data_IF_696603352484
#
_entry.id   IF_696603352484
#
_cell.length_a   1.000
_cell.length_b   1.000
_cell.length_c   1.000
_cell.angle_alpha   90.00
_cell.angle_beta   90.00
_cell.angle_gamma   90.00
#
_symmetry.space_group_name_H-M   'P 1'
#
loop_
_entity.id
_entity.type
_entity.pdbx_description
1 polymer ?
#
# COMPACT_ATOMS: atom_id res chain seq x y z
N UNK A 1 2.54 -4.70 -29.79
CA UNK A 1 1.38 -4.86 -28.72
C UNK A 1 1.50 -6.02 -27.52
N UNK A 2 1.60 -7.03 -28.32
CA UNK A 2 1.46 -7.99 -27.33
C UNK A 2 2.79 -8.10 -25.77
N UNK A 3 3.94 -7.13 -26.37
CA UNK A 3 4.78 -7.18 -25.49
C UNK A 3 4.59 -6.55 -24.26
N UNK A 4 3.75 -5.45 -24.81
CA UNK A 4 3.46 -4.47 -23.07
C UNK A 4 2.72 -4.72 -22.22
N UNK A 5 1.78 -5.31 -22.84
CA UNK A 5 0.24 -6.26 -22.09
C UNK A 5 1.38 -7.34 -20.80
N UNK A 6 2.39 -7.58 -20.88
CA UNK A 6 2.93 -8.53 -19.85
C UNK A 6 4.30 -7.83 -19.03
N UNK A 7 4.71 -6.60 -19.74
CA UNK A 7 5.81 -5.91 -19.35
C UNK A 7 5.17 -4.84 -18.32
N UNK A 8 3.99 -4.06 -18.59
CA UNK A 8 3.57 -3.42 -17.63
C UNK A 8 3.53 -4.04 -16.07
N UNK A 9 2.40 -4.81 -16.00
CA UNK A 9 1.87 -5.78 -14.92
C UNK A 9 3.52 -6.44 -14.30
N UNK A 10 4.08 -6.45 -14.38
CA UNK A 10 5.45 -6.44 -14.17
C UNK A 10 6.25 -5.86 -13.84
N UNK A 11 6.03 -4.61 -14.68
CA UNK A 11 6.93 -3.23 -13.87
C UNK A 11 6.02 -2.40 -12.38
N UNK A 12 5.05 -2.63 -12.39
CA UNK A 12 3.81 -2.24 -11.34
C UNK A 12 4.34 -3.19 -10.80
N UNK A 13 4.51 -4.28 -10.50
CA UNK A 13 4.65 -5.47 -9.41
C UNK A 13 6.10 -5.05 -8.48
N UNK A 14 7.25 -5.11 -9.83
CA UNK A 14 8.16 -4.70 -9.09
C UNK A 14 8.10 -3.12 -8.54
N UNK A 15 7.36 -2.58 -8.32
CA UNK A 15 6.85 -1.01 -8.04
C UNK A 15 6.54 -1.28 -6.79
N UNK A 16 5.17 -2.34 -6.58
CA UNK A 16 4.96 -2.35 -5.65
C UNK A 16 5.47 -3.22 -4.13
N UNK A 17 6.14 -4.09 -4.80
CA UNK A 17 7.84 -4.75 -3.82
C UNK A 17 8.13 -4.03 -3.42
N UNK A 18 8.86 -2.56 -3.83
CA UNK A 18 9.98 -1.72 -3.43
C UNK A 18 9.26 -1.16 -2.67
N UNK A 19 7.89 -0.68 -2.76
CA UNK A 19 7.13 0.15 -2.01
C UNK A 19 7.12 -0.68 -0.36
N UNK A 20 6.57 -1.57 -0.35
CA UNK A 20 6.13 -2.40 0.49
C UNK A 20 6.68 -2.86 1.52
N UNK A 21 8.05 -2.79 0.77
CA UNK A 21 9.72 -3.69 1.01
C UNK A 21 10.36 -2.54 1.96
N UNK A 22 9.93 -1.50 1.29
CA UNK A 22 10.45 0.04 1.91
C UNK A 22 9.81 0.50 3.21
N UNK A 23 8.74 0.46 3.00
CA UNK A 23 7.40 0.81 3.73
C UNK A 23 7.12 -0.08 5.08
N UNK A 24 7.71 -1.58 5.20
CA UNK A 24 7.58 -2.39 5.80
C UNK A 24 8.81 -2.05 7.19
N UNK A 25 9.93 -1.89 5.96
CA UNK A 25 11.32 -1.73 6.97
C UNK A 25 11.49 -0.47 7.60
N UNK A 26 10.39 0.90 7.42
CA UNK A 26 10.91 1.82 7.67
C UNK A 26 10.26 1.46 9.26
N UNK A 27 8.94 0.61 9.24
CA UNK A 27 7.48 1.27 10.01
C UNK A 27 8.68 -0.42 11.12
N UNK A 28 9.65 -1.06 10.85
CA UNK A 28 10.03 -2.18 11.75
C UNK A 28 11.28 -1.54 12.50
N UNK A 29 11.97 -0.44 11.93
CA UNK A 29 13.26 0.44 12.19
C UNK A 29 12.64 1.06 13.37
N UNK A 30 11.34 1.97 12.83
CA UNK A 30 11.03 3.28 13.88
C UNK A 30 9.67 2.54 14.51
N UNK A 31 9.39 1.40 14.69
CA UNK A 31 7.65 0.48 15.36
C UNK A 31 7.63 1.50 16.48
N UNK A 32 8.47 1.61 17.53
CA UNK A 32 7.74 2.62 18.63
C UNK A 32 7.21 4.06 18.20
N UNK A 33 7.82 4.43 17.10
CA UNK A 33 6.93 6.09 16.53
C UNK A 33 5.80 5.58 15.69
N UNK A 34 6.39 4.16 15.30
CA UNK A 34 4.68 3.92 14.29
C UNK A 34 3.32 3.55 15.19
N UNK A 35 3.75 2.88 16.33
CA UNK A 35 3.08 2.25 17.45
C UNK A 35 2.85 3.57 17.85
N UNK A 36 3.06 4.73 18.56
CA UNK A 36 2.57 5.80 19.25
C UNK A 36 2.19 6.93 17.82
N UNK A 37 1.83 7.12 16.81
CA UNK A 37 1.30 7.60 16.03
C UNK A 37 -0.45 6.94 15.95
N UNK A 38 -0.34 5.44 15.80
CA UNK A 38 -1.83 4.74 15.58
C UNK A 38 -2.21 4.87 16.77
N UNK A 39 -1.43 5.45 18.35
CA UNK A 39 -2.07 5.68 19.90
C UNK A 39 -2.57 7.10 19.47
N UNK A 40 -2.00 8.15 18.95
CA UNK A 40 -2.24 9.41 18.91
C UNK A 40 -3.73 9.44 17.91
N UNK A 41 -3.65 8.34 16.95
CA UNK A 41 -4.79 8.29 16.47
C UNK A 41 -6.05 8.46 16.69
N UNK A 42 -7.05 9.70 17.53
CA UNK A 42 -8.74 9.21 17.62
C UNK A 42 -9.26 7.95 17.17
N UNK A 43 -9.13 7.44 15.88
CA UNK A 43 -10.07 6.36 15.58
C UNK A 43 -8.66 4.99 15.90
N UNK A 44 -7.89 4.79 16.19
CA UNK A 44 -7.07 3.86 16.09
C UNK A 44 -6.68 3.28 17.37
N UNK A 45 -6.37 4.59 18.08
CA UNK A 45 -5.96 4.41 19.52
C UNK A 45 -6.73 2.85 20.41
N UNK A 46 -7.11 2.64 20.37
CA UNK A 46 -7.57 1.48 20.86
C UNK A 46 -7.19 0.12 20.39
N UNK A 47 -6.27 0.10 19.39
CA UNK A 47 -5.75 -0.64 18.65
C UNK A 47 -4.21 -0.71 18.22
N UNK A 48 -3.64 0.21 19.32
CA UNK A 48 -2.02 0.28 18.91
C UNK A 48 -1.47 -0.51 19.44
N UNK A 49 -1.85 -1.33 20.42
CA UNK A 49 -0.60 -2.93 20.49
C UNK A 49 -0.80 -3.79 18.97
N UNK A 50 -2.11 -3.74 18.46
CA UNK A 50 -2.18 -4.76 17.42
C UNK A 50 -2.37 -4.35 16.48
N UNK A 51 -2.55 -3.12 15.98
CA UNK A 51 -2.55 -2.88 14.25
C UNK A 51 -1.55 -2.38 13.72
N UNK A 52 -0.24 -1.69 14.42
CA UNK A 52 1.00 -2.06 13.71
C UNK A 52 1.40 -3.25 13.35
N UNK A 53 0.99 -4.07 13.97
CA UNK A 53 2.22 -5.45 13.75
C UNK A 53 1.02 -5.88 12.75
N UNK A 54 -0.17 -5.93 12.80
CA UNK A 54 -1.45 -6.46 11.44
C UNK A 54 -0.71 -5.78 9.65
N UNK A 55 -0.68 -4.38 10.12
CA UNK A 55 -0.24 -3.70 8.98
C UNK A 55 1.42 -3.93 8.39
N UNK A 56 2.29 -4.05 9.00
CA UNK A 56 3.58 -4.82 8.74
C UNK A 56 3.35 -6.40 8.18
N UNK A 57 3.10 -6.90 9.05
CA UNK A 57 2.35 -8.38 8.09
C UNK A 57 2.01 -8.33 6.79
N UNK A 58 0.63 -7.66 6.64
CA UNK A 58 0.29 -7.56 5.48
C UNK A 58 1.01 -6.96 4.30
N UNK A 59 1.70 -6.08 4.77
CA UNK A 59 2.82 -5.62 3.93
C UNK A 59 3.59 -6.68 3.59
N UNK A 60 4.36 -7.14 3.80
CA UNK A 60 5.46 -8.10 3.37
C UNK A 60 5.02 -9.55 3.16
N UNK A 61 3.46 -9.78 3.43
CA UNK A 61 3.06 -10.85 2.48
C UNK A 61 2.48 -10.51 1.42
N UNK A 62 1.94 -9.25 1.27
CA UNK A 62 1.52 -8.47 -0.12
C UNK A 62 2.72 -8.44 -1.22
N UNK A 63 4.27 -8.25 -0.44
CA UNK A 63 5.20 -7.74 -1.18
C UNK A 63 5.50 -9.47 -1.76
N UNK A 64 5.70 -10.40 -0.74
CA UNK A 64 6.08 -11.73 -1.33
C UNK A 64 4.72 -12.24 -2.12
N UNK A 65 3.76 -12.34 -2.39
CA UNK A 65 2.74 -12.53 -3.52
C UNK A 65 3.07 -12.13 -4.85
N UNK A 66 3.70 -10.78 -4.60
CA UNK A 66 3.95 -9.76 -6.35
C UNK A 66 5.10 -10.36 -6.36
N UNK A 67 6.68 -11.30 -6.30
CA UNK A 67 7.68 -11.78 -6.73
C UNK A 67 7.24 -12.98 -7.43
N UNK A 68 6.08 -13.92 -6.87
CA UNK A 68 5.60 -14.58 -7.89
C UNK A 68 4.70 -14.53 -8.79
N UNK A 69 5.15 -15.21 -10.02
CA UNK A 69 4.02 -14.79 -11.29
C UNK A 69 2.64 -15.66 -11.05
N UNK A 70 2.45 -16.61 -10.40
CA UNK A 70 1.41 -17.22 -10.12
C UNK A 70 0.61 -16.72 -9.22
N UNK A 71 1.10 -16.17 -8.17
CA UNK A 71 0.23 -15.16 -7.12
C UNK A 71 0.22 -14.16 -7.43
N UNK A 72 1.17 -13.57 -8.29
CA UNK A 72 1.15 -11.67 -8.61
C UNK A 72 -0.25 -11.37 -9.07
N UNK A 73 -1.59 -11.84 -9.53
CA UNK A 73 -2.69 -11.07 -9.26
C UNK A 73 -3.20 -11.40 -8.30
N UNK A 74 -3.24 -12.10 -7.19
CA UNK A 74 -3.36 -11.93 -6.06
C UNK A 74 -2.98 -10.59 -4.88
N UNK A 75 -1.05 -10.46 -5.23
CA UNK A 75 -0.58 -9.56 -5.06
C UNK A 75 -1.14 -8.48 -5.25
N UNK A 76 -1.09 -8.22 -6.26
CA UNK A 76 -2.27 -7.09 -7.46
C UNK A 76 -2.95 -6.55 -6.87
N UNK A 77 -3.94 -7.32 -6.37
CA UNK A 77 -5.57 -7.09 -6.00
C UNK A 77 -5.33 -6.87 -4.25
N UNK A 78 -4.73 -7.32 -3.64
CA UNK A 78 -3.95 -7.48 -2.39
C UNK A 78 -3.02 -5.87 -2.01
N UNK A 79 -2.53 -5.51 -3.09
CA UNK A 79 -1.41 -4.10 -3.19
C UNK A 79 -2.95 -2.93 -3.05
N UNK A 80 -4.01 -3.58 -4.25
CA UNK A 80 -5.12 -2.02 -4.54
C UNK A 80 -6.00 -1.62 -3.38
N UNK A 81 -6.38 -3.25 -2.51
CA UNK A 81 -6.91 -3.15 -1.26
C UNK A 81 -6.31 -2.34 0.07
N UNK A 82 -5.27 -2.31 0.16
CA UNK A 82 -4.60 -2.37 0.96
C UNK A 82 -4.57 -0.46 0.98
N UNK A 83 -4.17 -0.24 -0.41
CA UNK A 83 -4.14 1.39 -0.87
C UNK A 83 -5.29 2.06 -1.00
N UNK A 84 -6.70 1.22 -0.92
CA UNK A 84 -7.47 1.62 -0.32
C UNK A 84 -8.16 2.09 0.48
N UNK A 85 -7.71 0.81 1.50
CA UNK A 85 -7.54 0.61 3.11
C UNK A 85 -6.83 2.35 3.38
N UNK A 86 -5.64 3.06 2.97
CA UNK A 86 -4.97 3.78 3.19
C UNK A 86 -5.19 5.33 2.97
N UNK A 87 -5.94 5.10 1.52
CA UNK A 87 -6.53 6.29 1.56
C UNK A 87 -7.84 6.38 1.80
N UNK A 88 -8.71 5.73 2.17
CA UNK A 88 -9.99 5.50 2.97
C UNK A 88 -9.50 6.42 4.77
N UNK A 89 -8.70 6.17 5.40
CA UNK A 89 -7.93 6.21 6.31
C UNK A 89 -7.47 7.49 6.36
N UNK A 90 -6.56 7.99 5.24
CA UNK A 90 -6.18 9.48 5.25
C UNK A 90 -7.26 10.07 5.07
N UNK A 91 -8.11 10.29 4.20
CA UNK A 91 -9.16 10.98 4.50
C UNK A 91 -10.41 10.90 5.49
N UNK A 92 -10.63 10.23 5.69
CA UNK A 92 -11.32 10.28 7.62
C UNK A 92 -10.78 11.27 8.74
N UNK A 93 -9.13 10.96 8.33
CA UNK A 93 -8.47 11.46 9.42
C UNK A 93 -7.99 13.20 9.59
N UNK A 94 -8.23 13.28 7.51
CA UNK A 94 -8.23 15.19 7.52
C UNK A 94 -9.37 15.37 7.38
N UNK A 95 -10.64 14.76 7.14
CA UNK A 95 -12.23 15.12 7.64
C UNK A 95 -12.00 15.01 9.53
N UNK A 96 -11.56 14.89 10.17
CA UNK A 96 -12.42 14.48 11.55
C UNK A 96 -10.72 15.21 12.34
N UNK A 97 -9.58 15.49 11.71
CA UNK A 97 -8.56 15.71 12.68
C UNK A 97 -8.08 17.37 12.53
N UNK A 98 -8.37 18.17 13.38
CA UNK A 98 -7.88 18.89 13.42
C UNK A 98 -5.79 19.61 13.86
N UNK A 99 -5.45 18.40 14.54
CA UNK A 99 -4.56 18.57 14.57
C UNK A 99 -3.55 16.86 14.40
N UNK A 100 -3.19 17.14 13.69
CA UNK A 100 -2.60 16.10 12.87
C UNK A 100 -1.55 15.26 13.27
N UNK A 101 -1.52 14.09 13.67
CA UNK A 101 -0.02 13.11 13.77
C UNK A 101 0.96 13.05 12.74
N UNK A 102 2.28 13.19 13.14
CA UNK A 102 3.19 12.65 12.22
C UNK A 102 3.35 12.08 11.79
N UNK A 103 3.21 11.72 10.11
CA UNK A 103 3.92 10.84 9.29
C UNK A 103 5.31 9.84 9.50
N UNK A 104 4.45 8.31 10.24
CA UNK A 104 5.82 7.51 10.24
C UNK A 104 6.09 6.55 8.82
N UNK A 105 6.80 6.84 8.22
CA UNK A 105 7.20 5.90 6.88
C UNK A 105 8.49 5.99 6.63
N UNK A 106 9.06 7.20 6.82
CA UNK A 106 10.52 7.06 6.01
C UNK A 106 10.28 8.32 5.33
N UNK A 107 10.74 7.97 4.10
CA UNK A 107 10.92 9.31 3.12
C UNK A 107 9.44 9.56 2.93
N UNK A 108 8.12 8.73 3.42
CA UNK A 108 7.11 8.92 3.53
C UNK A 108 6.50 9.95 4.44
N UNK A 109 7.70 10.19 5.92
CA UNK A 109 7.58 11.18 6.63
C UNK A 109 7.45 12.42 6.53
N UNK A 110 8.09 12.39 5.50
CA UNK A 110 8.50 14.21 5.21
C UNK A 110 7.66 14.60 3.65
N UNK A 111 6.48 13.74 3.20
CA UNK A 111 5.57 13.87 2.93
C UNK A 111 4.45 14.63 3.51
N UNK A 112 3.56 15.18 3.26
CA UNK A 112 2.34 16.18 3.83
C UNK A 112 1.07 14.89 3.24
N UNK A 113 0.19 15.08 4.30
CA UNK A 113 -1.19 14.22 4.36
C UNK A 113 -1.93 14.24 3.20
N UNK A 114 -1.62 15.56 2.61
CA UNK A 114 -2.53 15.70 0.75
C UNK A 114 -1.65 14.56 0.01
N UNK A 115 -0.37 15.05 -0.01
CA UNK A 115 0.41 14.70 -0.80
C UNK A 115 0.19 13.12 -0.79
N UNK A 116 0.33 12.16 0.46
CA UNK A 116 -0.07 11.01 0.44
C UNK A 116 -1.22 10.61 0.02
N UNK A 117 -2.27 11.17 -0.12
CA UNK A 117 -3.58 10.85 -0.03
C UNK A 117 -3.39 10.99 -2.14
N UNK A 118 -2.69 11.90 -2.29
CA UNK A 118 -2.65 11.43 -3.86
C UNK A 118 -1.42 10.81 -4.37
N UNK A 119 -0.54 10.15 -3.95
CA UNK A 119 0.19 8.82 -3.78
C UNK A 119 -0.19 7.85 -3.71
N UNK A 120 -1.44 7.65 -2.56
CA UNK A 120 -2.36 6.69 -2.62
C UNK A 120 -3.05 6.17 -3.70
N UNK A 121 -3.61 7.43 -4.24
CA UNK A 121 -4.78 7.87 -5.75
C UNK A 121 -4.16 6.66 -6.77
N UNK A 122 -2.34 7.57 -6.80
CA UNK A 122 -1.98 7.32 -8.15
C UNK A 122 -1.56 5.56 -7.75
N UNK A 123 -0.94 5.19 -6.80
CA UNK A 123 -1.13 3.47 -6.44
C UNK A 123 -2.57 2.67 -6.72
N UNK A 124 -3.51 3.36 -6.41
CA UNK A 124 -4.87 2.36 -6.99
C UNK A 124 -4.61 3.03 -8.40
N UNK A 125 -4.53 3.85 -9.01
CA UNK A 125 -4.68 4.09 -10.52
C UNK A 125 -3.99 2.77 -11.05
N UNK A 126 -2.65 2.86 -10.54
CA UNK A 126 -1.29 1.60 -11.29
C UNK A 126 -1.95 0.13 -11.22
N UNK A 127 -2.69 -0.18 -9.77
CA UNK A 127 -2.57 -1.06 -9.48
C UNK A 127 -4.09 -1.38 -10.90
N UNK A 128 -5.18 -0.64 -10.73
CA UNK A 128 -6.13 -1.10 -11.91
C UNK A 128 -6.01 -1.14 -12.94
N UNK A 129 -4.68 -0.15 -13.75
CA UNK A 129 -4.09 -0.48 -14.80
C UNK A 129 -3.54 -1.99 -14.96
N UNK A 130 -3.22 -2.23 -14.08
CA UNK A 130 -2.21 -3.93 -14.25
C UNK A 130 -3.46 -4.96 -14.01
N UNK A 131 -4.17 -4.46 -12.93
CA UNK A 131 -4.99 -5.35 -13.17
C UNK A 131 -5.86 -5.91 -14.41
N UNK A 132 -6.24 -5.26 -14.86
CA UNK A 132 -7.13 -4.71 -16.46
C UNK A 132 -5.72 -5.61 -17.51
N UNK A 133 -5.01 -5.19 -17.43
CA UNK A 133 -4.20 -5.69 -18.22
C UNK A 133 -3.49 -7.00 -18.01
N UNK A 134 -3.84 -7.66 -17.04
CA UNK A 134 -3.68 -9.04 -16.52
C UNK A 134 -4.78 -9.77 -17.01
N UNK A 135 -5.95 -9.42 -16.37
CA UNK A 135 -7.28 -10.23 -16.72
C UNK A 135 -7.81 -10.24 -18.17
N UNK A 136 -7.07 -9.07 -19.31
CA UNK A 136 -7.57 -9.17 -20.66
C UNK A 136 -6.42 -10.46 -20.97
N UNK A 137 -5.45 -10.74 -20.62
CA UNK A 137 -4.19 -11.59 -20.81
C UNK A 137 -4.46 -13.19 -20.69
N UNK A 138 -5.11 -13.15 -19.69
CA UNK A 138 -5.68 -15.03 -19.29
C UNK A 138 -6.95 -15.06 -19.84
N UNK A 139 -7.53 -14.24 -20.55
CA UNK A 139 -8.67 -15.14 -21.47
C UNK A 139 -7.90 -16.32 -22.25
N UNK A 140 -8.01 -17.40 -22.54
CA UNK A 140 -7.69 -17.98 -23.42
C UNK A 140 -8.48 -17.40 -24.73
N UNK A 141 -7.37 -17.08 -25.99
CA UNK A 141 -7.96 -17.15 -26.86
C UNK A 141 -8.87 -18.02 -27.81
N UNK A 142 -10.28 -17.97 -27.58
CA UNK A 142 -11.12 -18.74 -28.62
C UNK A 142 -10.56 -18.20 -29.99
#
# INVERSE_FOLDING_TARGET
MKYLKKIIPFVVSIYFVILFCYAAISKILDFEKFQDQISASPLLNGFSQFLPYTIIIVEVIIAGLLCYRKTRTIGVIGSLVLMLIFTEYITLLLSTSKNLPCSCGGILEKMSWSQHLYFNMGCVILSLIALGLNLKYSRPAE
#
